data_IF_685231213039
#
_entry.id   IF_685231213039
#
_cell.length_a   1.000
_cell.length_b   1.000
_cell.length_c   1.000
_cell.angle_alpha   90.00
_cell.angle_beta   90.00
_cell.angle_gamma   90.00
#
_symmetry.space_group_name_H-M   'P 1'
#
loop_
_entity.id
_entity.type
_entity.pdbx_description
1 polymer ?
#
# COMPACT_ATOMS: atom_id res chain seq x y z
N UNK A 1 8.10 24.49 17.54
CA UNK A 1 7.67 25.80 17.09
C UNK A 1 8.74 26.71 16.54
N UNK A 2 10.16 26.59 17.26
CA UNK A 2 11.42 27.38 16.14
C UNK A 2 11.84 26.91 14.88
N UNK A 3 11.40 25.39 14.94
CA UNK A 3 12.00 24.43 14.09
C UNK A 3 10.93 24.12 13.09
N UNK A 4 10.04 24.87 12.84
CA UNK A 4 8.41 24.49 12.37
C UNK A 4 8.49 25.53 11.52
N UNK A 5 9.00 26.64 12.35
CA UNK A 5 9.14 28.64 11.23
C UNK A 5 10.26 28.44 10.83
N UNK A 6 10.99 27.81 11.00
CA UNK A 6 12.33 27.22 9.74
C UNK A 6 12.08 26.79 8.72
N UNK A 7 11.21 25.38 8.63
CA UNK A 7 11.28 24.19 7.53
C UNK A 7 9.75 25.46 7.00
N UNK A 8 8.97 26.29 7.24
CA UNK A 8 7.76 27.16 6.73
C UNK A 8 9.06 27.94 5.63
N UNK A 9 10.12 29.17 6.30
CA UNK A 9 10.04 29.70 5.71
C UNK A 9 11.51 29.28 4.53
N UNK A 10 12.00 27.90 4.68
CA UNK A 10 12.92 27.30 3.47
C UNK A 10 12.08 26.93 2.94
N UNK A 11 10.88 26.24 2.70
CA UNK A 11 9.98 25.94 1.81
C UNK A 11 9.64 27.11 0.88
N UNK A 12 9.18 28.27 1.70
CA UNK A 12 8.71 29.50 1.15
C UNK A 12 9.98 30.26 -0.25
N UNK A 13 10.84 29.95 0.33
CA UNK A 13 12.18 30.44 -0.49
C UNK A 13 12.56 29.58 -1.27
N UNK A 14 12.29 28.54 -1.30
CA UNK A 14 12.77 27.23 -2.67
C UNK A 14 11.39 27.64 -3.59
N UNK A 15 10.10 27.45 -3.06
CA UNK A 15 9.39 28.29 -3.91
C UNK A 15 8.77 29.25 -4.88
N UNK A 16 9.57 30.42 -4.19
CA UNK A 16 10.28 31.74 -5.14
C UNK A 16 11.28 31.62 -5.80
N UNK A 17 12.25 30.72 -5.35
CA UNK A 17 13.21 30.85 -6.46
C UNK A 17 12.90 29.76 -7.60
N UNK A 18 12.18 28.62 -7.15
CA UNK A 18 11.39 28.14 -8.62
C UNK A 18 10.43 28.39 -9.54
N UNK A 19 10.12 30.03 -8.98
CA UNK A 19 8.50 30.54 -9.45
C UNK A 19 8.76 30.85 -10.98
N UNK A 20 10.35 31.44 -11.51
CA UNK A 20 10.41 32.30 -12.53
C UNK A 20 10.84 31.42 -13.58
N UNK A 21 11.46 30.33 -13.05
CA UNK A 21 12.22 29.06 -14.22
C UNK A 21 10.68 28.12 -14.56
N UNK A 22 9.83 27.92 -13.77
CA UNK A 22 8.27 27.79 -14.02
C UNK A 22 8.03 28.47 -14.54
N UNK A 23 7.69 30.01 -14.49
CA UNK A 23 6.61 30.90 -15.38
C UNK A 23 7.21 30.91 -16.52
N UNK A 24 8.34 31.26 -16.49
CA UNK A 24 8.49 32.27 -18.11
C UNK A 24 10.01 31.59 -18.85
N UNK A 25 10.45 30.09 -18.11
CA UNK A 25 11.37 29.43 -18.85
C UNK A 25 10.26 28.44 -19.98
N UNK A 26 11.50 28.20 -20.84
CA UNK A 26 11.18 26.89 -21.93
C UNK A 26 10.88 25.81 -21.13
N UNK A 27 9.74 25.00 -21.90
CA UNK A 27 10.00 23.55 -21.76
C UNK A 27 10.62 22.58 -20.84
N UNK A 28 11.62 22.99 -21.13
CA UNK A 28 12.59 22.25 -20.94
C UNK A 28 13.32 22.64 -19.19
N UNK A 29 13.40 23.85 -19.67
CA UNK A 29 13.57 24.55 -17.90
C UNK A 29 12.66 24.55 -17.06
N UNK A 30 11.55 24.33 -17.41
CA UNK A 30 10.01 24.45 -16.33
C UNK A 30 10.34 22.87 -15.72
N UNK A 31 10.89 21.73 -16.35
CA UNK A 31 10.71 20.43 -16.15
C UNK A 31 11.91 20.62 -14.93
N UNK A 32 13.35 21.27 -15.50
CA UNK A 32 14.27 20.55 -14.32
C UNK A 32 13.75 21.36 -13.46
N UNK A 33 13.73 22.89 -13.50
CA UNK A 33 13.07 23.13 -12.30
C UNK A 33 12.15 22.45 -11.24
N UNK A 34 11.30 21.94 -11.93
CA UNK A 34 10.46 20.88 -11.37
C UNK A 34 10.60 19.97 -10.50
N UNK A 35 11.77 19.10 -11.09
CA UNK A 35 12.72 17.84 -10.82
C UNK A 35 13.77 18.35 -9.39
N UNK A 36 14.16 19.89 -9.44
CA UNK A 36 15.14 20.09 -8.42
C UNK A 36 14.32 21.05 -7.19
N UNK A 37 12.84 21.53 -7.81
CA UNK A 37 11.86 21.74 -6.47
C UNK A 37 11.83 20.14 -5.67
N UNK A 38 11.46 19.20 -6.76
CA UNK A 38 11.23 17.70 -5.95
C UNK A 38 12.27 17.52 -4.89
N UNK A 39 13.21 17.43 -5.64
CA UNK A 39 14.76 17.24 -4.70
C UNK A 39 15.36 17.79 -3.54
N UNK A 40 14.67 19.19 -3.70
CA UNK A 40 15.10 20.03 -2.62
C UNK A 40 14.31 20.25 -1.02
N UNK A 41 12.51 19.10 -1.79
CA UNK A 41 11.66 19.63 -0.47
C UNK A 41 11.47 18.06 0.05
N UNK A 42 12.26 17.38 -0.69
CA UNK A 42 12.71 15.62 -0.21
C UNK A 42 13.80 15.88 0.99
N UNK A 43 14.76 16.64 0.63
CA UNK A 43 16.03 16.96 1.50
C UNK A 43 15.14 17.87 2.82
N UNK A 44 14.55 18.65 2.67
CA UNK A 44 13.54 19.35 4.18
C UNK A 44 12.87 18.50 4.57
N UNK A 45 12.44 17.32 4.29
CA UNK A 45 11.36 16.44 4.83
C UNK A 45 13.18 15.51 5.61
N UNK A 46 13.56 15.69 6.86
CA UNK A 46 14.57 15.44 7.41
C UNK A 46 14.20 13.77 7.88
N UNK A 47 14.65 13.08 7.44
CA UNK A 47 14.35 11.81 7.54
C UNK A 47 14.13 11.53 9.46
N UNK A 48 13.33 10.82 9.71
CA UNK A 48 13.17 10.97 11.67
C UNK A 48 14.29 10.01 12.14
N UNK A 49 15.25 9.64 11.21
CA UNK A 49 15.94 8.68 11.57
C UNK A 49 17.24 8.53 12.30
N UNK A 50 17.28 9.47 13.44
CA UNK A 50 17.87 9.50 14.43
C UNK A 50 17.51 8.26 15.59
N UNK A 51 18.02 7.26 15.21
CA UNK A 51 17.51 5.94 15.91
C UNK A 51 18.18 6.46 17.62
N UNK A 52 17.78 6.49 18.53
CA UNK A 52 17.52 7.19 19.89
C UNK A 52 17.53 5.41 20.72
N UNK A 53 18.76 5.78 21.62
CA UNK A 53 18.07 4.71 22.70
C UNK A 53 17.19 4.70 23.36
N UNK A 54 16.31 3.60 23.59
CA UNK A 54 14.99 4.09 24.56
C UNK A 54 15.22 2.87 25.27
N UNK A 55 14.69 3.15 26.65
CA UNK A 55 14.59 2.43 27.55
C UNK A 55 13.05 1.17 27.67
N UNK A 56 14.00 0.10 27.76
CA UNK A 56 12.80 -1.01 27.60
C UNK A 56 11.63 -1.00 28.23
N UNK A 57 11.56 0.04 29.74
CA UNK A 57 10.81 0.11 30.63
C UNK A 57 9.68 1.31 30.31
N UNK A 58 10.15 2.03 28.97
CA UNK A 58 9.05 2.87 28.28
C UNK A 58 8.07 2.17 27.45
N UNK A 59 9.04 1.02 26.70
CA UNK A 59 8.10 0.97 25.46
C UNK A 59 6.91 -0.55 26.24
N UNK A 60 7.59 -1.05 26.99
CA UNK A 60 7.06 -1.99 27.83
C UNK A 60 5.22 -1.53 27.66
N UNK A 61 5.30 -0.30 28.78
CA UNK A 61 3.90 0.37 28.41
C UNK A 61 3.32 0.46 27.54
N UNK A 62 3.96 0.81 26.25
CA UNK A 62 2.89 0.70 25.20
C UNK A 62 2.20 -0.25 24.60
N UNK A 63 3.49 -1.35 24.96
CA UNK A 63 3.02 -2.81 24.18
C UNK A 63 2.10 -3.10 24.96
N UNK A 64 2.04 -2.86 26.55
CA UNK A 64 1.10 -3.62 27.30
C UNK A 64 -0.50 -2.98 26.55
N UNK A 65 -0.66 -1.46 26.07
CA UNK A 65 -1.74 -0.93 25.62
C UNK A 65 -1.95 -1.50 24.24
N UNK A 66 -0.93 -1.98 23.42
CA UNK A 66 -1.32 -3.30 22.06
C UNK A 66 -1.72 -4.07 22.39
N UNK A 67 -1.04 -4.96 23.31
CA UNK A 67 -1.56 -6.43 23.74
C UNK A 67 -2.87 -6.38 24.21
N UNK A 68 -3.54 -5.38 24.96
CA UNK A 68 -4.84 -4.75 25.55
C UNK A 68 -5.91 -4.81 24.49
N UNK A 69 -5.66 -4.07 23.10
CA UNK A 69 -6.33 -3.76 22.17
C UNK A 69 -6.02 -5.00 21.49
N UNK A 70 -5.27 -5.96 20.53
CA UNK A 70 -5.38 -6.95 20.52
C UNK A 70 -6.24 -8.17 21.11
N UNK A 71 -6.38 -7.99 22.63
CA UNK A 71 -7.14 -8.85 23.32
C UNK A 71 -8.35 -8.44 22.99
N UNK A 72 -8.99 -7.05 22.99
CA UNK A 72 -10.28 -6.78 23.05
C UNK A 72 -10.70 -6.92 21.51
N UNK A 73 -9.85 -6.45 20.89
CA UNK A 73 -10.44 -6.05 19.21
C UNK A 73 -10.49 -7.80 18.55
N UNK A 74 -9.96 -8.48 18.82
CA UNK A 74 -9.40 -10.10 18.08
C UNK A 74 -9.63 -10.41 17.05
N UNK A 75 -10.23 -10.79 15.92
CA UNK A 75 -10.01 -10.50 14.77
C UNK A 75 -10.17 -8.95 13.92
N UNK A 76 -10.69 -7.83 14.55
CA UNK A 76 -10.30 -6.27 14.47
C UNK A 76 -9.16 -6.15 14.79
N UNK A 77 -7.63 -6.78 15.44
CA UNK A 77 -6.89 -6.24 15.77
C UNK A 77 -6.14 -5.52 14.67
N UNK A 78 -5.09 -4.81 14.82
CA UNK A 78 -4.52 -3.94 13.73
C UNK A 78 -3.22 -4.34 12.86
N UNK A 79 -3.53 -5.76 12.98
CA UNK A 79 -2.58 -6.72 12.31
C UNK A 79 -3.65 -6.92 11.37
N UNK A 80 -2.55 -6.70 10.20
CA UNK A 80 -3.18 -6.65 8.82
C UNK A 80 -3.09 -8.61 8.63
N UNK A 81 -4.29 -9.05 8.09
CA UNK A 81 -4.56 -10.52 7.68
C UNK A 81 -4.49 -11.22 6.07
N UNK A 82 -4.23 -11.69 5.86
CA UNK A 82 -3.93 -11.88 4.63
C UNK A 82 -5.14 -13.18 3.76
N UNK A 83 -6.05 -13.22 4.42
CA UNK A 83 -7.73 -13.59 3.91
C UNK A 83 -7.73 -15.02 3.23
N UNK A 84 -6.01 -15.64 4.31
CA UNK A 84 -6.73 -17.10 4.15
C UNK A 84 -6.01 -17.28 5.32
N UNK A 85 -7.40 -17.99 6.26
CA UNK A 85 -7.61 -18.33 7.79
C UNK A 85 -6.21 -19.88 8.15
N UNK A 86 -6.31 -20.35 7.62
CA UNK A 86 -4.71 -21.22 7.77
C UNK A 86 -3.78 -20.52 7.85
N UNK A 87 -3.41 -19.92 6.57
CA UNK A 87 -1.95 -18.97 7.02
C UNK A 87 -2.41 -17.77 7.67
N UNK A 88 -2.97 -17.18 8.28
CA UNK A 88 -3.46 -16.15 9.51
C UNK A 88 -3.23 -16.71 10.96
N UNK A 89 -3.58 -17.96 11.06
CA UNK A 89 -3.81 -18.70 12.09
C UNK A 89 -1.98 -19.25 12.61
N UNK A 90 -1.22 -19.71 11.62
CA UNK A 90 -0.11 -19.90 11.82
C UNK A 90 0.97 -18.96 12.14
N UNK A 91 0.95 -17.68 11.11
CA UNK A 91 1.43 -15.94 11.42
C UNK A 91 0.89 -15.46 12.27
N UNK A 92 -0.43 -15.32 12.91
CA UNK A 92 -1.17 -14.37 13.21
C UNK A 92 -1.15 -12.90 12.77
N UNK A 93 -0.95 -13.25 11.39
CA UNK A 93 -1.16 -11.69 10.62
C UNK A 93 0.36 -11.25 10.30
N UNK A 94 -0.13 -10.03 9.30
CA UNK A 94 1.38 -9.12 9.19
C UNK A 94 0.96 -7.71 9.80
N UNK A 95 2.37 -7.92 10.39
CA UNK A 95 2.10 -5.83 11.37
C UNK A 95 2.60 -4.73 10.54
N UNK A 96 2.23 -3.63 10.51
CA UNK A 96 2.27 -2.15 9.72
C UNK A 96 3.66 -2.39 9.34
N UNK A 97 5.10 -2.88 10.35
CA UNK A 97 6.30 -2.73 10.48
C UNK A 97 7.12 -3.73 10.00
N UNK A 98 6.13 -4.71 9.16
CA UNK A 98 6.84 -5.97 9.14
C UNK A 98 7.25 -6.32 7.36
N UNK A 99 8.44 -6.46 7.23
CA UNK A 99 8.68 -6.67 5.39
C UNK A 99 8.56 -8.34 5.33
N UNK A 100 7.79 -8.82 4.51
CA UNK A 100 7.34 -9.97 3.77
C UNK A 100 7.91 -10.31 2.85
N UNK A 101 8.61 -11.21 2.62
CA UNK A 101 8.80 -11.82 1.71
C UNK A 101 8.09 -13.15 0.98
N UNK A 102 8.03 -13.18 -0.15
CA UNK A 102 7.07 -14.71 -1.21
C UNK A 102 8.14 -14.80 -1.88
N UNK A 103 8.81 -16.10 -1.64
CA UNK A 103 9.94 -16.53 -2.76
C UNK A 103 9.43 -18.07 -3.06
N UNK A 104 8.91 -17.92 -4.30
CA UNK A 104 8.71 -19.46 -5.43
C UNK A 104 9.62 -19.63 -6.84
N UNK A 105 9.31 -21.07 -7.06
CA UNK A 105 9.62 -21.05 -8.62
C UNK A 105 8.86 -20.37 -9.57
N UNK A 106 9.16 -20.13 -10.78
CA UNK A 106 8.18 -19.50 -11.73
C UNK A 106 7.17 -20.75 -11.93
N UNK A 107 6.15 -20.70 -12.09
CA UNK A 107 5.03 -21.53 -12.47
C UNK A 107 3.94 -21.91 -10.78
N UNK A 108 4.61 -21.53 -9.95
CA UNK A 108 4.37 -21.41 -8.91
C UNK A 108 3.21 -20.77 -8.14
N UNK A 109 2.84 -20.45 -8.90
CA UNK A 109 1.62 -19.41 -8.41
C UNK A 109 1.80 -18.12 -7.50
N UNK A 110 2.95 -17.53 -7.27
CA UNK A 110 3.50 -16.17 -6.55
C UNK A 110 2.61 -15.15 -6.51
N UNK A 111 2.85 -14.76 -7.88
CA UNK A 111 1.61 -13.62 -8.13
C UNK A 111 0.11 -13.65 -7.94
N UNK A 112 -0.47 -15.22 -7.99
CA UNK A 112 -2.01 -15.43 -7.48
C UNK A 112 -1.66 -15.50 -5.91
N UNK A 113 -0.97 -15.84 -5.03
CA UNK A 113 -0.95 -15.59 -3.76
C UNK A 113 -1.03 -14.38 -3.39
N UNK A 114 -0.09 -13.48 -4.15
CA UNK A 114 0.06 -11.77 -3.72
C UNK A 114 -0.99 -11.13 -3.81
N UNK A 115 -1.72 -11.83 -5.13
CA UNK A 115 -3.73 -11.24 -5.40
C UNK A 115 -4.64 -11.30 -4.29
N UNK A 116 -3.98 -12.46 -4.19
CA UNK A 116 -5.01 -13.27 -2.56
C UNK A 116 -5.05 -12.76 -1.91
N UNK A 117 -3.64 -11.84 -1.19
CA UNK A 117 -3.16 -11.50 -0.41
C UNK A 117 -4.02 -10.07 -0.20
N UNK A 118 -3.49 -9.47 -1.35
CA UNK A 118 -4.59 -8.10 -1.83
C UNK A 118 -5.83 -8.17 -1.41
N UNK A 119 -6.50 -8.72 -1.95
CA UNK A 119 -7.79 -9.11 -1.99
C UNK A 119 -8.42 -9.08 -0.54
N UNK A 120 -7.66 -9.80 0.00
CA UNK A 120 -7.86 -10.15 1.77
C UNK A 120 -7.57 -9.30 2.74
N UNK A 121 -7.00 -8.22 2.14
CA UNK A 121 -6.31 -7.26 2.98
C UNK A 121 -7.53 -6.09 2.69
N UNK A 122 -7.81 -6.02 1.10
CA UNK A 122 -8.65 -4.57 0.70
C UNK A 122 -10.22 -4.72 0.61
N UNK A 123 -10.35 -6.42 1.24
CA UNK A 123 -12.00 -6.50 1.91
C UNK A 123 -12.11 -6.34 3.23
N UNK A 124 -11.25 -5.91 3.46
CA UNK A 124 -11.63 -5.45 5.25
C UNK A 124 -11.33 -4.25 5.60
N UNK A 125 -12.03 -3.62 6.53
CA UNK A 125 -12.63 -2.38 6.88
C UNK A 125 -10.84 -1.99 7.84
N UNK A 126 -10.75 -0.94 8.09
CA UNK A 126 -9.73 -0.09 8.83
C UNK A 126 -10.41 -0.11 10.28
N UNK A 127 -10.24 -0.49 11.16
CA UNK A 127 -10.46 -0.49 12.75
C UNK A 127 -10.66 0.46 13.45
N UNK A 128 -12.05 0.93 13.63
CA UNK A 128 -12.99 2.39 14.36
C UNK A 128 -13.42 3.39 13.36
N UNK A 129 -13.72 2.40 11.44
CA UNK A 129 -13.52 3.42 10.63
C UNK A 129 -15.06 2.47 9.50
N UNK A 130 -15.63 3.07 8.75
CA UNK A 130 -16.71 2.22 7.71
C UNK A 130 -15.80 1.99 6.58
N UNK A 131 -14.24 2.37 6.56
CA UNK A 131 -13.75 2.69 5.37
C UNK A 131 -13.01 1.34 5.00
N UNK A 132 -12.78 0.91 3.93
CA UNK A 132 -12.00 -0.40 3.85
C UNK A 132 -10.81 0.00 3.24
N UNK A 133 -9.65 -1.16 3.50
CA UNK A 133 -8.39 -0.98 3.71
C UNK A 133 -8.13 -0.72 1.91
N UNK A 134 -7.02 -0.30 1.75
CA UNK A 134 -6.70 0.03 0.55
C UNK A 134 -4.86 -0.79 0.32
N UNK A 135 -4.74 -0.97 -1.08
CA UNK A 135 -3.47 -1.70 -1.34
C UNK A 135 -2.95 -1.19 -2.60
N UNK A 136 -1.87 -1.09 -2.64
CA UNK A 136 -1.19 -0.68 -3.74
C UNK A 136 0.00 -1.99 -4.37
N UNK A 137 0.01 -2.31 -5.62
CA UNK A 137 0.46 -3.02 -6.44
C UNK A 137 1.66 -2.47 -7.24
N UNK A 138 2.88 -3.00 -7.01
CA UNK A 138 3.52 -3.02 -8.48
C UNK A 138 4.21 -4.39 -8.85
N UNK A 139 4.23 -4.09 -10.04
CA UNK A 139 4.89 -5.27 -10.96
C UNK A 139 5.52 -4.81 -12.37
N UNK A 140 6.47 -5.75 -12.35
CA UNK A 140 7.50 -5.68 -13.08
C UNK A 140 7.32 -6.84 -14.34
N UNK A 141 6.54 -7.85 -14.32
CA UNK A 141 6.41 -8.95 -14.74
C UNK A 141 5.14 -8.44 -15.80
N UNK A 142 4.15 -8.37 -15.51
CA UNK A 142 2.61 -8.62 -15.51
C UNK A 142 2.45 -6.58 -16.15
N UNK A 143 1.94 -6.66 -17.09
CA UNK A 143 1.04 -5.16 -17.19
C UNK A 143 -0.23 -5.05 -16.00
N UNK A 144 -0.38 -3.59 -16.11
CA UNK A 144 -1.78 -3.32 -15.30
C UNK A 144 -2.93 -4.43 -15.73
N UNK A 145 -3.00 -4.59 -16.58
CA UNK A 145 -4.44 -4.82 -17.46
C UNK A 145 -4.20 -6.30 -17.28
N UNK A 146 -3.43 -7.39 -17.36
CA UNK A 146 -3.05 -8.73 -16.89
C UNK A 146 -3.69 -9.16 -15.37
N UNK A 147 -3.02 -8.30 -14.57
CA UNK A 147 -3.37 -7.86 -13.00
C UNK A 147 -4.77 -8.11 -12.60
N UNK A 148 -5.45 -7.03 -13.58
CA UNK A 148 -6.74 -6.51 -13.29
C UNK A 148 -7.51 -8.06 -13.91
N UNK A 149 -7.18 -8.76 -14.78
CA UNK A 149 -8.44 -9.96 -15.42
C UNK A 149 -7.92 -10.81 -14.64
N UNK A 150 -6.69 -11.07 -13.55
CA UNK A 150 -6.90 -11.51 -12.89
C UNK A 150 -7.47 -11.85 -11.11
N UNK A 151 -7.21 -10.09 -11.45
CA UNK A 151 -8.36 -9.72 -9.80
C UNK A 151 -9.90 -10.26 -10.05
N UNK A 152 -10.23 -9.78 -11.41
CA UNK A 152 -11.71 -9.58 -11.61
C UNK A 152 -12.25 -11.39 -11.61
N UNK A 153 -11.60 -12.29 -12.32
CA UNK A 153 -11.20 -14.03 -12.45
C UNK A 153 -11.26 -14.23 -11.08
N UNK A 154 -10.59 -13.69 -10.28
CA UNK A 154 -11.17 -14.19 -8.93
C UNK A 154 -11.77 -14.17 -8.28
N UNK A 155 -12.77 -12.79 -8.44
CA UNK A 155 -13.41 -11.85 -7.58
C UNK A 155 -14.76 -12.95 -8.40
N UNK A 156 -14.90 -12.82 -9.58
CA UNK A 156 -15.78 -13.63 -10.25
C UNK A 156 -15.74 -15.18 -10.19
N UNK A 157 -14.67 -16.06 -9.23
CA UNK A 157 -14.63 -17.44 -9.10
C UNK A 157 -14.41 -17.99 -10.69
N UNK A 158 -14.48 -17.60 -11.72
CA UNK A 158 -13.63 -18.15 -12.67
C UNK A 158 -12.64 -18.06 -13.04
N UNK A 159 -12.22 -18.71 -14.09
CA UNK A 159 -10.74 -18.78 -15.24
C UNK A 159 -10.36 -17.41 -15.83
N UNK A 160 -9.37 -17.09 -15.64
CA UNK A 160 -8.68 -15.87 -16.61
C UNK A 160 -8.92 -16.86 -18.56
N UNK A 161 -9.26 -18.08 -18.81
CA UNK A 161 -9.40 -18.08 -19.80
C UNK A 161 -10.80 -18.09 -20.24
N UNK A 162 -11.56 -17.85 -19.44
CA UNK A 162 -13.78 -17.86 -19.69
C UNK A 162 -12.88 -15.87 -19.85
N UNK A 163 -12.85 -15.16 -19.38
CA UNK A 163 -12.25 -13.71 -19.59
C UNK A 163 -11.73 -13.74 -20.87
N UNK A 164 -11.06 -14.28 -21.43
CA UNK A 164 -10.05 -14.13 -22.42
C UNK A 164 -11.03 -14.79 -23.63
N UNK A 165 -11.89 -15.74 -23.71
CA UNK A 165 -12.81 -16.13 -24.28
C UNK A 165 -14.20 -16.40 -24.31
N UNK A 166 -15.44 -14.59 -24.45
CA UNK A 166 -16.59 -14.87 -23.38
C UNK A 166 -17.38 -15.29 -24.32
N UNK A 167 -17.32 -15.99 -25.41
CA UNK A 167 -18.08 -16.76 -26.32
C UNK A 167 -18.34 -17.99 -25.47
N UNK A 168 -17.19 -18.60 -24.56
CA UNK A 168 -17.42 -19.77 -24.05
C UNK A 168 -17.79 -19.48 -22.15
N UNK A 169 -18.54 -18.59 -22.09
CA UNK A 169 -19.03 -17.65 -20.66
C UNK A 169 -20.54 -18.31 -20.89
N UNK A 170 -20.88 -18.62 -19.47
CA UNK A 170 -22.37 -18.92 -19.22
C UNK A 170 -22.83 -17.87 -18.12
N UNK A 171 -23.84 -17.48 -18.50
CA UNK A 171 -24.59 -16.47 -18.35
C UNK A 171 -24.91 -16.09 -17.06
N UNK A 172 -24.52 -17.08 -16.28
CA UNK A 172 -24.49 -17.05 -14.44
C UNK A 172 -23.21 -16.32 -14.38
N UNK A 173 -21.90 -16.53 -14.85
CA UNK A 173 -20.49 -15.80 -14.90
C UNK A 173 -20.56 -14.52 -15.44
N UNK A 174 -21.50 -14.14 -16.25
CA UNK A 174 -21.76 -12.86 -17.00
C UNK A 174 -22.54 -12.09 -16.12
N UNK A 175 -23.43 -12.46 -14.81
CA UNK A 175 -24.26 -11.97 -14.21
C UNK A 175 -23.10 -11.49 -13.00
N UNK A 176 -22.24 -12.25 -12.84
CA UNK A 176 -21.47 -12.07 -11.65
C UNK A 176 -20.56 -10.35 -11.81
N UNK A 177 -19.82 -10.53 -13.14
CA UNK A 177 -19.33 -9.09 -13.28
C UNK A 177 -19.77 -8.05 -13.07
N UNK A 178 -21.43 -8.06 -13.42
CA UNK A 178 -21.95 -7.04 -13.77
C UNK A 178 -22.23 -6.41 -12.81
N UNK A 179 -22.09 -7.15 -11.59
CA UNK A 179 -22.70 -6.78 -10.29
C UNK A 179 -21.52 -6.71 -9.05
N UNK A 180 -20.86 -6.60 -9.80
CA UNK A 180 -19.23 -6.71 -8.75
C UNK A 180 -18.59 -5.58 -8.69
#
# INVERSE_FOLDING_TARGET
>A
MVADNYHRRLVLEIMDEMREPIQSGTIDASSQAMDELVKRLSAIRKPRDEVKPVRLGEIITDYTDTLDRRLRNGEESDTLKTGIEELDAITGGMNAEDLVIIAARPGMGKTELALKIAEGVASRVIPGSDVRRGVLIFSMEMSALQIAERSIANAGRMSVSVLRNPASMDDEAGHVLLTA
#
